data_IF_432830965161
#
_entry.id   IF_432830965161
#
_cell.length_a   1.000
_cell.length_b   1.000
_cell.length_c   1.000
_cell.angle_alpha   90.00
_cell.angle_beta   90.00
_cell.angle_gamma   90.00
#
_symmetry.space_group_name_H-M   'P 1'
#
loop_
_entity.id
_entity.type
_entity.pdbx_description
1 polymer ?
#
# COMPACT_ATOMS: atom_id res chain seq x y z
N UNK A 1 -37.23 -34.09 45.90
CA UNK A 1 -36.12 -34.76 45.36
C UNK A 1 -36.54 -34.66 44.13
N UNK A 2 -36.25 -32.89 43.76
CA UNK A 2 -35.22 -32.80 43.13
C UNK A 2 -34.70 -32.67 41.86
N UNK A 3 -34.46 -32.55 40.70
CA UNK A 3 -34.20 -30.85 40.37
C UNK A 3 -34.76 -30.76 39.35
N UNK A 4 -34.74 -29.19 38.91
CA UNK A 4 -35.31 -28.94 38.03
C UNK A 4 -33.62 -28.38 37.60
N UNK A 5 -32.73 -28.31 36.30
CA UNK A 5 -31.96 -27.49 35.70
C UNK A 5 -32.38 -26.04 35.48
N UNK A 6 -31.98 -25.01 36.22
CA UNK A 6 -31.80 -23.64 35.64
C UNK A 6 -30.17 -23.46 35.29
N UNK A 7 -29.83 -22.97 34.07
CA UNK A 7 -28.63 -22.41 33.67
C UNK A 7 -29.65 -21.38 32.92
N UNK A 8 -29.66 -20.10 33.16
CA UNK A 8 -28.34 -19.16 33.97
C UNK A 8 -28.09 -18.37 32.86
N UNK A 9 -28.08 -17.08 32.57
CA UNK A 9 -27.28 -16.01 31.66
C UNK A 9 -25.81 -16.50 31.54
N UNK A 10 -25.31 -16.54 30.58
CA UNK A 10 -23.80 -15.82 30.48
C UNK A 10 -23.71 -14.94 28.86
N UNK A 11 -24.45 -14.30 28.67
CA UNK A 11 -23.69 -12.90 28.08
C UNK A 11 -22.38 -13.11 27.80
N UNK A 12 -21.23 -13.96 27.18
CA UNK A 12 -20.25 -13.71 26.54
C UNK A 12 -20.01 -12.29 25.94
N UNK A 13 -19.25 -11.27 27.28
CA UNK A 13 -18.35 -9.90 26.54
C UNK A 13 -17.72 -10.18 25.60
N UNK A 14 -18.25 -9.42 24.40
CA UNK A 14 -17.09 -9.12 23.26
C UNK A 14 -16.03 -8.06 24.19
N UNK A 15 -15.03 -8.98 24.32
CA UNK A 15 -13.79 -8.29 24.49
C UNK A 15 -13.13 -7.86 23.44
N UNK A 16 -13.78 -6.26 22.45
CA UNK A 16 -13.51 -5.59 21.67
C UNK A 16 -12.32 -4.65 22.60
N UNK A 17 -11.10 -5.44 22.49
CA UNK A 17 -9.88 -4.37 22.69
C UNK A 17 -9.74 -3.39 21.80
N UNK A 18 -10.36 -2.10 22.71
CA UNK A 18 -10.47 -0.65 22.04
C UNK A 18 -8.59 -0.30 21.41
N UNK A 19 -8.20 -0.30 20.79
CA UNK A 19 -6.79 0.39 20.36
C UNK A 19 -7.19 1.85 20.54
N UNK A 20 -6.98 1.88 22.00
CA UNK A 20 -6.56 3.67 21.82
C UNK A 20 -5.22 4.27 21.09
N UNK A 21 -5.45 5.28 20.52
CA UNK A 21 -4.22 6.00 19.86
C UNK A 21 -3.29 6.24 21.02
N UNK A 22 -2.06 5.34 20.41
CA UNK A 22 -0.92 5.92 21.13
C UNK A 22 -0.31 7.49 21.58
N UNK A 23 -0.29 8.13 22.75
CA UNK A 23 0.14 9.36 23.24
C UNK A 23 1.30 9.90 22.27
N UNK A 24 1.02 11.02 21.63
CA UNK A 24 2.23 11.86 20.69
C UNK A 24 3.16 12.26 21.47
N UNK A 25 4.65 11.89 20.91
CA UNK A 25 5.78 12.12 21.48
C UNK A 25 7.03 13.23 20.65
N UNK A 26 7.67 13.61 21.60
CA UNK A 26 8.61 14.80 20.99
C UNK A 26 9.47 13.95 20.15
N UNK A 27 9.59 14.66 18.46
CA UNK A 27 10.50 13.75 17.49
C UNK A 27 12.06 14.30 18.20
N UNK A 28 12.61 14.74 19.28
CA UNK A 28 14.17 14.80 19.31
C UNK A 28 14.10 13.85 20.46
N UNK A 29 13.52 14.51 21.87
CA UNK A 29 13.45 14.11 23.13
C UNK A 29 13.12 12.13 23.25
N UNK A 30 11.95 11.76 22.32
CA UNK A 30 11.17 11.07 22.27
C UNK A 30 10.35 10.83 24.35
N UNK A 31 10.11 11.79 24.74
CA UNK A 31 9.56 12.08 25.63
C UNK A 31 7.85 11.46 25.39
N UNK A 32 7.10 10.96 25.34
CA UNK A 32 5.50 11.16 25.19
C UNK A 32 5.04 12.63 25.98
N UNK A 33 3.90 12.61 25.48
CA UNK A 33 3.07 14.05 25.86
C UNK A 33 2.89 13.71 27.55
N UNK A 34 2.33 12.54 28.00
CA UNK A 34 2.02 11.98 29.24
C UNK A 34 3.40 12.34 30.52
N UNK A 35 4.49 12.08 29.87
CA UNK A 35 5.53 12.36 30.52
C UNK A 35 6.29 14.26 30.68
N UNK A 36 5.05 15.02 29.92
CA UNK A 36 5.72 16.14 29.43
C UNK A 36 4.83 17.26 30.61
N UNK A 37 5.51 18.20 31.19
CA UNK A 37 4.31 19.21 31.90
C UNK A 37 3.62 20.32 31.21
N UNK A 38 3.66 19.87 29.73
CA UNK A 38 3.22 21.07 28.70
C UNK A 38 2.99 20.32 27.35
N UNK A 39 1.84 20.87 26.69
CA UNK A 39 1.34 20.26 25.49
C UNK A 39 2.79 19.99 24.49
N UNK A 40 3.15 18.94 23.47
CA UNK A 40 3.86 19.49 22.54
C UNK A 40 3.39 20.24 21.79
N UNK A 41 4.37 21.00 20.96
CA UNK A 41 3.89 22.28 20.13
C UNK A 41 4.45 21.76 18.75
N UNK A 42 3.07 21.46 17.84
CA UNK A 42 3.47 21.44 16.32
C UNK A 42 4.75 22.58 15.87
N UNK A 43 5.56 22.17 14.78
CA UNK A 43 6.02 22.82 13.88
C UNK A 43 5.36 23.82 12.88
N UNK A 44 5.51 24.98 13.12
CA UNK A 44 4.71 26.44 12.60
C UNK A 44 4.89 26.08 11.40
N UNK A 45 5.54 25.01 10.53
CA UNK A 45 5.52 24.80 9.04
C UNK A 45 4.65 23.85 8.67
N UNK A 46 4.82 23.23 8.72
CA UNK A 46 4.09 21.99 8.59
C UNK A 46 3.16 21.05 8.99
N UNK A 47 3.06 21.76 10.41
CA UNK A 47 1.69 21.22 11.52
C UNK A 47 1.74 19.63 12.02
N UNK A 48 2.76 18.96 11.51
CA UNK A 48 2.97 17.91 11.75
C UNK A 48 3.88 17.08 11.98
N UNK A 49 5.06 17.54 12.69
CA UNK A 49 5.77 16.93 13.76
C UNK A 49 5.51 18.03 14.74
N UNK A 50 5.61 16.95 15.94
CA UNK A 50 5.99 17.66 17.52
C UNK A 50 6.77 18.01 17.98
N UNK A 51 7.29 18.95 19.17
CA UNK A 51 8.25 19.05 19.96
C UNK A 51 7.87 19.70 21.43
N UNK A 52 8.62 19.18 22.17
CA UNK A 52 8.04 20.00 23.80
C UNK A 52 8.62 20.83 23.94
N UNK A 53 9.69 22.04 23.48
CA UNK A 53 10.39 23.22 23.45
C UNK A 53 10.62 23.80 21.76
N UNK A 54 11.13 24.87 22.16
CA UNK A 54 12.07 25.15 20.44
C UNK A 54 13.22 24.64 20.53
N UNK A 55 13.73 24.81 21.76
CA UNK A 55 15.20 23.61 21.86
C UNK A 55 15.45 22.65 21.07
N UNK A 56 14.27 21.97 21.68
CA UNK A 56 13.96 20.27 21.30
C UNK A 56 13.98 20.62 19.48
N UNK A 57 12.86 21.70 19.27
CA UNK A 57 12.99 22.10 17.76
C UNK A 57 14.00 22.12 16.91
N UNK A 58 14.78 22.96 17.53
CA UNK A 58 16.30 23.62 16.65
C UNK A 58 17.47 22.29 16.36
N UNK A 59 17.08 21.31 17.64
CA UNK A 59 18.49 19.90 17.39
C UNK A 59 17.59 19.38 16.74
N UNK A 60 16.50 18.90 16.65
CA UNK A 60 15.97 18.38 15.39
C UNK A 60 16.03 18.95 14.24
N UNK A 61 15.81 19.83 14.11
CA UNK A 61 15.80 21.00 12.93
C UNK A 61 16.86 20.24 11.69
N UNK A 62 18.05 19.90 11.97
CA UNK A 62 18.81 18.96 10.97
C UNK A 62 18.18 18.12 10.05
N UNK A 63 17.70 17.78 10.57
CA UNK A 63 16.80 16.03 10.89
C UNK A 63 15.52 16.12 9.91
N UNK A 64 14.72 17.37 10.60
CA UNK A 64 13.65 17.49 10.40
C UNK A 64 13.00 18.43 8.84
N UNK A 65 13.84 19.40 8.59
CA UNK A 65 14.25 20.33 7.59
C UNK A 65 14.36 19.41 6.14
N UNK A 66 14.52 18.55 6.07
CA UNK A 66 14.21 16.82 4.71
C UNK A 66 12.77 16.80 4.24
N UNK A 67 12.38 16.87 5.86
CA UNK A 67 10.55 16.34 5.75
C UNK A 67 9.63 17.96 5.74
N UNK A 68 10.27 18.62 6.71
CA UNK A 68 9.47 20.09 6.98
C UNK A 68 8.77 20.50 5.60
N UNK A 69 6.93 19.99 5.77
CA UNK A 69 6.60 20.84 4.92
C UNK A 69 6.35 20.25 2.80
N UNK A 70 7.22 19.32 3.82
CA UNK A 70 6.58 17.84 2.55
C UNK A 70 4.93 17.49 3.35
N UNK A 71 3.97 16.84 2.38
CA UNK A 71 3.12 16.96 2.84
C UNK A 71 3.37 15.44 3.46
N UNK A 72 2.78 14.95 4.97
CA UNK A 72 2.63 13.75 5.65
C UNK A 72 2.48 12.60 5.00
N UNK A 73 2.01 11.85 4.04
CA UNK A 73 1.92 11.28 2.68
C UNK A 73 2.81 10.20 2.43
N UNK A 74 2.96 9.46 2.27
CA UNK A 74 4.23 8.82 1.65
C UNK A 74 3.80 8.79 0.15
N UNK A 75 2.92 9.64 -0.09
CA UNK A 75 2.98 10.04 -1.64
C UNK A 75 3.76 11.13 -2.04
N UNK A 76 4.29 10.95 -3.14
CA UNK A 76 5.50 12.13 -3.86
C UNK A 76 4.27 13.32 -4.60
N UNK A 77 4.31 14.73 -4.23
CA UNK A 77 3.49 15.65 -5.01
C UNK A 77 3.09 15.73 -6.41
N UNK A 78 4.37 14.66 -7.35
CA UNK A 78 3.80 14.71 -8.62
C UNK A 78 2.34 13.79 -8.96
N UNK A 79 2.53 13.08 -7.96
CA UNK A 79 1.82 11.29 -7.96
C UNK A 79 0.44 11.84 -7.86
N UNK A 80 -0.16 12.68 -7.25
CA UNK A 80 -1.90 13.30 -6.96
C UNK A 80 -2.45 14.12 -8.59
N UNK A 81 -0.81 14.97 -8.87
CA UNK A 81 -1.04 15.96 -10.19
C UNK A 81 -1.33 14.79 -11.42
N UNK A 82 -0.37 13.75 -11.27
CA UNK A 82 -0.35 12.56 -12.23
C UNK A 82 -2.02 12.06 -12.28
N UNK A 83 -2.60 11.26 -10.89
CA UNK A 83 -3.63 10.63 -10.66
C UNK A 83 -4.75 11.36 -11.11
N UNK A 84 -4.67 12.71 -10.42
CA UNK A 84 -6.13 13.41 -11.27
C UNK A 84 -5.57 13.65 -12.86
N UNK A 85 -4.43 13.72 -13.92
CA UNK A 85 -4.48 14.43 -15.40
C UNK A 85 -4.42 12.68 -15.69
N UNK A 86 -4.05 11.06 -14.98
CA UNK A 86 -4.89 10.57 -15.96
C UNK A 86 -5.94 9.72 -15.62
N UNK A 87 -6.73 10.50 -15.28
CA UNK A 87 -8.52 9.45 -14.01
C UNK A 87 -8.16 8.76 -14.23
N UNK A 88 -7.11 8.22 -13.38
CA UNK A 88 -6.76 7.09 -11.96
C UNK A 88 -7.50 7.30 -10.64
N UNK A 89 -8.21 9.03 -10.72
CA UNK A 89 -8.99 8.86 -9.55
C UNK A 89 -10.25 7.76 -9.34
N UNK A 90 -10.68 7.70 -10.64
CA UNK A 90 -11.71 6.45 -10.17
C UNK A 90 -11.21 5.53 -9.66
N UNK A 91 -12.17 4.88 -8.46
CA UNK A 91 -12.09 3.51 -8.33
C UNK A 91 -12.55 2.42 -9.25
N UNK A 92 -13.20 2.91 -10.09
CA UNK A 92 -13.93 1.86 -11.59
C UNK A 92 -12.37 1.92 -12.81
N UNK A 93 -11.14 2.36 -12.20
CA UNK A 93 -10.18 2.53 -13.59
C UNK A 93 -9.81 0.63 -14.32
N UNK A 94 -9.71 -0.47 -13.38
CA UNK A 94 -9.77 -1.51 -14.23
C UNK A 94 -10.88 -1.73 -14.27
N UNK A 95 -12.74 -1.41 -14.10
CA UNK A 95 -13.93 -1.99 -14.35
C UNK A 95 -13.92 -1.19 -15.72
N UNK A 96 -13.50 -0.30 -16.26
CA UNK A 96 -13.66 0.03 -17.74
C UNK A 96 -12.74 -0.82 -18.85
N UNK A 97 -12.33 -1.56 -18.45
CA UNK A 97 -11.31 -2.00 -19.09
C UNK A 97 -11.55 -3.42 -19.97
N UNK A 98 -11.40 -4.14 -21.03
CA UNK A 98 -11.44 -5.26 -21.44
C UNK A 98 -10.89 -6.28 -20.59
N UNK A 99 -11.14 -7.12 -20.17
CA UNK A 99 -11.44 -8.01 -19.26
C UNK A 99 -9.46 -9.42 -19.63
N UNK A 100 -9.17 -8.74 -20.69
CA UNK A 100 -7.67 -9.28 -21.08
C UNK A 100 -6.56 -8.11 -20.57
N UNK A 101 -6.76 -7.14 -20.68
CA UNK A 101 -6.31 -5.77 -20.63
C UNK A 101 -6.15 -5.76 -18.72
N UNK A 102 -7.36 -6.34 -17.98
CA UNK A 102 -7.40 -5.70 -16.45
C UNK A 102 -6.40 -7.36 -16.14
N UNK A 103 -6.54 -8.51 -16.68
CA UNK A 103 -5.44 -9.52 -16.29
C UNK A 103 -3.94 -9.29 -16.83
N UNK A 104 -3.65 -8.41 -17.95
CA UNK A 104 -2.37 -8.13 -17.94
C UNK A 104 -2.15 -7.07 -17.37
N UNK A 105 -2.65 -6.12 -16.94
CA UNK A 105 -2.10 -4.85 -16.10
C UNK A 105 -2.24 -5.16 -14.50
N UNK A 106 -3.14 -6.29 -13.54
CA UNK A 106 -2.72 -6.69 -13.05
C UNK A 106 -1.19 -7.45 -12.65
N UNK A 107 -1.11 -8.26 -13.71
CA UNK A 107 -0.07 -8.74 -13.73
C UNK A 107 1.26 -8.28 -14.07
N UNK A 108 1.27 -7.51 -15.16
CA UNK A 108 2.44 -5.79 -15.14
C UNK A 108 2.39 -4.87 -13.94
N UNK A 109 1.88 -4.93 -12.69
CA UNK A 109 1.71 -3.78 -12.04
C UNK A 109 2.20 -4.87 -10.49
N UNK A 110 1.59 -5.92 -10.71
CA UNK A 110 2.94 -6.97 -9.94
C UNK A 110 4.17 -7.02 -10.28
N UNK A 111 4.62 -7.49 -11.40
CA UNK A 111 5.99 -7.69 -12.14
C UNK A 111 6.80 -6.70 -11.72
N UNK A 112 6.13 -5.40 -11.98
CA UNK A 112 7.08 -3.95 -12.02
C UNK A 112 7.24 -3.57 -10.23
N UNK A 113 6.20 -3.81 -9.62
CA UNK A 113 6.47 -4.03 -8.17
C UNK A 113 7.43 -4.48 -7.79
N UNK A 114 7.86 -5.76 -7.82
CA UNK A 114 8.59 -6.64 -7.93
C UNK A 114 10.08 -6.10 -8.37
N UNK A 115 10.01 -5.53 -9.33
CA UNK A 115 11.30 -5.03 -9.45
C UNK A 115 11.79 -3.79 -8.73
N UNK A 116 10.30 -2.60 -8.65
CA UNK A 116 10.49 -1.86 -8.00
C UNK A 116 11.85 -2.08 -6.40
N UNK A 117 11.25 -3.15 -5.76
CA UNK A 117 11.40 -3.85 -4.31
C UNK A 117 12.73 -3.80 -4.87
N UNK A 118 13.15 -4.82 -5.92
CA UNK A 118 14.42 -5.15 -5.53
C UNK A 118 15.38 -4.00 -5.99
N UNK A 119 14.94 -3.12 -6.75
CA UNK A 119 16.26 -2.09 -7.27
C UNK A 119 16.04 -1.16 -6.36
N UNK A 120 15.60 -1.01 -5.20
CA UNK A 120 15.27 0.37 -4.58
C UNK A 120 15.53 -0.38 -3.25
N UNK A 121 15.06 -1.36 -3.05
CA UNK A 121 15.34 -1.96 -1.47
C UNK A 121 16.52 -3.51 -1.12
N UNK A 122 16.96 -4.10 -2.66
CA UNK A 122 17.76 -4.99 -2.58
C UNK A 122 16.79 -6.34 -2.16
N UNK A 123 15.69 -6.27 -2.36
CA UNK A 123 14.75 -7.40 -1.67
C UNK A 123 14.93 -8.51 -3.17
N UNK A 124 15.48 -9.29 -2.58
CA UNK A 124 15.67 -10.51 -3.74
C UNK A 124 14.54 -11.65 -3.64
N UNK A 125 13.82 -11.49 -2.93
CA UNK A 125 12.44 -12.38 -2.72
C UNK A 125 11.48 -13.07 -3.91
N UNK A 126 10.67 -14.04 -3.88
CA UNK A 126 10.59 -14.14 -4.94
C UNK A 126 10.93 -14.61 -6.17
N UNK A 127 10.87 -14.07 -7.22
CA UNK A 127 11.68 -14.09 -8.44
C UNK A 127 13.31 -14.02 -8.44
N UNK A 128 14.24 -12.47 -7.65
CA UNK A 128 14.70 -12.49 -7.96
C UNK A 128 15.72 -13.43 -6.97
N UNK A 129 15.06 -14.06 -6.09
CA UNK A 129 15.69 -15.40 -5.31
C UNK A 129 15.56 -16.87 -5.88
N UNK A 130 14.91 -17.04 -6.68
CA UNK A 130 14.64 -18.37 -8.02
C UNK A 130 13.32 -18.93 -7.21
N UNK A 131 12.99 -18.55 -6.17
CA UNK A 131 11.36 -18.95 -5.41
C UNK A 131 10.53 -18.40 -6.73
N UNK A 132 9.57 -19.70 -6.73
CA UNK A 132 8.01 -19.78 -7.14
C UNK A 132 7.61 -18.30 -6.86
N UNK A 133 7.17 -16.99 -7.55
CA UNK A 133 6.24 -16.06 -7.18
C UNK A 133 5.06 -15.86 -7.77
N UNK A 134 4.11 -17.61 -8.07
CA UNK A 134 3.15 -17.60 -7.98
C UNK A 134 2.62 -17.65 -6.19
N UNK A 135 2.49 -17.81 -5.26
CA UNK A 135 2.06 -17.80 -3.82
C UNK A 135 2.31 -16.22 -3.87
N UNK A 136 3.16 -15.33 -3.99
CA UNK A 136 2.82 -14.59 -3.71
C UNK A 136 2.40 -13.53 -4.81
N UNK A 137 1.78 -13.56 -5.87
CA UNK A 137 1.39 -12.62 -6.83
C UNK A 137 -0.67 -13.51 -6.65
N UNK A 138 -0.87 -14.73 -5.71
CA UNK A 138 -2.02 -14.82 -5.31
C UNK A 138 -2.32 -13.94 -3.98
N UNK A 139 -1.15 -13.30 -3.04
CA UNK A 139 -1.46 -12.82 -2.14
C UNK A 139 -1.79 -11.68 -2.34
N UNK A 140 -0.67 -10.63 -3.66
CA UNK A 140 -1.48 -9.46 -4.11
C UNK A 140 -2.59 -9.49 -4.76
N UNK A 141 -3.13 -10.23 -5.22
CA UNK A 141 -4.88 -10.70 -6.22
C UNK A 141 -5.59 -10.75 -4.39
N UNK A 142 -5.32 -11.64 -3.59
CA UNK A 142 -6.23 -11.33 -2.64
C UNK A 142 -6.23 -9.89 -1.81
N UNK A 143 -4.99 -9.01 -1.91
CA UNK A 143 -5.28 -7.33 -1.41
C UNK A 143 -5.78 -6.26 -2.49
N UNK A 144 -5.58 -6.97 -3.45
CA UNK A 144 -6.97 -6.55 -4.91
C UNK A 144 -7.88 -6.15 -4.30
N UNK A 145 -8.67 -7.21 -4.17
CA UNK A 145 -10.26 -8.07 -3.65
C UNK A 145 -10.40 -7.08 -2.45
N UNK A 146 -9.41 -6.75 -1.57
CA UNK A 146 -10.16 -6.80 -0.28
C UNK A 146 -10.18 -4.81 -0.40
N UNK A 147 -9.36 -4.70 -1.11
CA UNK A 147 -9.60 -2.74 -1.71
C UNK A 147 -10.49 -2.52 -2.61
N UNK A 148 -11.15 -3.83 -3.01
CA UNK A 148 -12.63 -3.26 -3.72
C UNK A 148 -12.07 -3.00 -5.65
N UNK A 149 -10.65 -3.10 -5.79
CA UNK A 149 -10.38 -2.50 -6.78
C UNK A 149 -10.45 -3.42 -8.22
N UNK A 150 -10.88 -4.72 -7.98
CA UNK A 150 -11.39 -5.88 -9.17
C UNK A 150 -13.00 -5.43 -9.92
N UNK A 151 -12.68 -5.29 -10.98
CA UNK A 151 -13.97 -4.98 -11.38
C UNK A 151 -15.26 -6.02 -11.18
N UNK A 152 -16.55 -5.56 -11.45
CA UNK A 152 -17.67 -6.49 -11.10
C UNK A 152 -17.78 -7.87 -11.29
N UNK A 153 -17.04 -8.09 -12.49
CA UNK A 153 -16.96 -9.45 -13.46
C UNK A 153 -16.07 -10.11 -12.76
N UNK A 154 -15.45 -9.77 -11.73
CA UNK A 154 -14.31 -10.84 -11.12
C UNK A 154 -15.02 -12.03 -10.29
N UNK A 155 -14.66 -12.94 -10.64
CA UNK A 155 -15.24 -14.04 -10.27
C UNK A 155 -13.87 -14.85 -9.64
N UNK A 156 -14.12 -16.35 -9.10
CA UNK A 156 -13.03 -17.31 -8.47
C UNK A 156 -12.73 -17.97 -9.71
N UNK A 157 -13.02 -17.76 -10.64
CA UNK A 157 -13.01 -19.09 -12.34
C UNK A 157 -12.09 -17.69 -13.15
N UNK A 158 -12.52 -16.67 -12.84
CA UNK A 158 -11.58 -15.58 -13.46
C UNK A 158 -10.54 -15.33 -12.71
N UNK A 159 -10.27 -15.62 -11.21
CA UNK A 159 -8.86 -15.21 -10.65
C UNK A 159 -8.35 -16.53 -11.15
N UNK A 160 -8.70 -17.93 -11.50
CA UNK A 160 -8.14 -19.01 -11.85
C UNK A 160 -7.78 -18.44 -13.31
N UNK A 161 -8.12 -17.91 -14.40
CA UNK A 161 -7.94 -17.46 -15.44
C UNK A 161 -6.76 -16.44 -15.63
N UNK A 162 -6.91 -16.15 -14.69
CA UNK A 162 -5.64 -14.80 -14.39
C UNK A 162 -4.56 -15.47 -14.00
N UNK A 163 -4.48 -16.62 -12.79
CA UNK A 163 -3.39 -17.12 -12.21
C UNK A 163 -2.88 -17.94 -13.24
N UNK A 164 -3.60 -18.64 -13.80
CA UNK A 164 -2.88 -19.39 -15.35
C UNK A 164 -2.15 -18.67 -16.46
N UNK A 165 -2.92 -17.29 -16.85
CA UNK A 165 -2.15 -16.59 -17.79
C UNK A 165 -0.94 -16.00 -17.13
N UNK A 166 -1.01 -15.67 -15.71
CA UNK A 166 0.67 -15.34 -15.41
C UNK A 166 1.71 -16.04 -15.41
N UNK A 167 1.32 -17.28 -15.32
CA UNK A 167 2.55 -18.38 -15.28
C UNK A 167 2.66 -18.92 -17.01
N UNK A 168 2.06 -19.27 -17.44
CA UNK A 168 1.94 -19.75 -18.71
C UNK A 168 2.03 -18.52 -19.98
N UNK A 169 1.70 -17.31 -19.82
CA UNK A 169 1.55 -16.34 -20.88
C UNK A 169 2.96 -15.91 -21.41
N UNK A 170 3.13 -15.37 -22.25
CA UNK A 170 4.40 -15.14 -23.50
C UNK A 170 4.36 -13.76 -23.14
N UNK A 171 3.32 -12.74 -22.86
CA UNK A 171 4.02 -11.63 -21.94
C UNK A 171 3.19 -12.01 -20.54
N UNK A 172 3.63 -10.76 -19.90
CA UNK A 172 2.78 -10.65 -18.37
C UNK A 172 3.15 -11.80 -17.64
N UNK A 173 4.48 -12.25 -17.53
CA UNK A 173 4.75 -13.70 -17.12
C UNK A 173 5.19 -13.55 -15.32
N UNK A 174 4.84 -13.80 -14.60
CA UNK A 174 5.66 -13.49 -13.26
C UNK A 174 6.70 -14.19 -12.85
N UNK A 175 7.48 -15.12 -13.99
CA UNK A 175 8.72 -15.80 -13.93
C UNK A 175 9.76 -14.87 -14.81
N UNK A 176 9.12 -13.85 -15.62
CA UNK A 176 10.16 -12.83 -15.88
C UNK A 176 9.83 -11.75 -15.66
N UNK A 177 11.12 -10.90 -15.56
CA UNK A 177 11.56 -9.55 -14.65
C UNK A 177 10.45 -8.73 -15.98
N UNK A 178 10.34 -7.80 -15.49
CA UNK A 178 10.13 -6.43 -16.58
C UNK A 178 10.86 -5.03 -15.92
N UNK A 179 10.84 -4.15 -16.81
CA UNK A 179 11.62 -3.16 -16.87
C UNK A 179 10.59 -1.55 -17.22
N UNK A 180 10.68 -0.47 -16.73
CA UNK A 180 10.05 0.81 -17.45
C UNK A 180 10.02 0.61 -18.75
N UNK A 181 11.08 0.89 -19.81
CA UNK A 181 10.85 0.41 -20.94
C UNK A 181 9.98 -0.80 -22.02
N UNK A 182 10.25 -1.95 -21.05
CA UNK A 182 9.58 -2.94 -21.51
C UNK A 182 7.85 -2.69 -21.51
N UNK A 183 7.58 -2.06 -20.30
CA UNK A 183 6.35 -1.75 -20.05
C UNK A 183 5.63 -0.36 -21.21
N UNK A 184 6.15 0.42 -21.54
CA UNK A 184 6.64 1.53 -22.31
C UNK A 184 6.26 0.82 -23.70
N UNK A 185 7.06 0.19 -23.96
CA UNK A 185 6.90 -0.40 -25.35
C UNK A 185 5.64 -1.11 -25.81
N UNK A 186 5.28 -2.19 -24.93
CA UNK A 186 4.44 -3.13 -24.65
C UNK A 186 2.69 -2.55 -25.23
N UNK A 187 2.98 -1.03 -24.06
CA UNK A 187 1.42 -0.58 -24.11
C UNK A 187 1.24 0.78 -25.11
N UNK A 188 2.58 1.10 -25.64
CA UNK A 188 2.82 2.11 -26.63
C UNK A 188 2.64 3.39 -25.50
N UNK A 189 2.55 3.32 -24.60
CA UNK A 189 2.03 4.73 -23.57
C UNK A 189 2.88 4.87 -22.40
N UNK A 190 3.51 6.12 -22.61
CA UNK A 190 4.79 6.62 -21.83
C UNK A 190 4.54 6.21 -20.50
N UNK A 191 3.34 6.82 -19.95
CA UNK A 191 2.79 7.51 -18.69
C UNK A 191 2.35 6.10 -18.19
N UNK A 192 2.28 4.47 -18.77
CA UNK A 192 2.00 3.47 -18.39
C UNK A 192 2.72 2.98 -17.47
N UNK A 193 3.95 2.77 -16.85
CA UNK A 193 4.44 2.40 -15.39
C UNK A 193 4.50 3.07 -14.35
N UNK A 194 3.86 4.64 -14.87
CA UNK A 194 3.39 5.27 -13.32
C UNK A 194 1.91 5.02 -13.20
N UNK A 195 1.07 4.62 -14.46
CA UNK A 195 -0.28 3.60 -14.33
C UNK A 195 -0.35 2.77 -13.18
N UNK A 196 0.33 1.74 -13.57
CA UNK A 196 0.99 0.67 -13.00
C UNK A 196 1.15 0.80 -11.45
N UNK A 197 1.65 1.46 -11.48
CA UNK A 197 2.48 2.07 -10.10
C UNK A 197 1.92 2.55 -9.21
N UNK A 198 0.89 3.52 -9.71
CA UNK A 198 -0.59 3.78 -8.77
C UNK A 198 -1.14 3.36 -8.31
N UNK A 199 -1.40 1.84 -9.49
CA UNK A 199 -2.55 0.98 -9.28
C UNK A 199 -1.96 0.12 -7.98
N UNK A 200 -0.47 -0.35 -8.30
CA UNK A 200 -0.17 -1.04 -7.19
C UNK A 200 0.18 -0.74 -6.21
N UNK A 201 -0.06 1.42 -5.47
CA UNK A 201 -0.09 1.51 -4.56
C UNK A 201 -1.11 1.58 -3.24
N UNK A 202 -2.70 1.31 -4.64
CA UNK A 202 -4.20 1.27 -3.80
C UNK A 202 -4.19 -0.03 -3.96
N UNK A 203 -3.42 -1.08 -4.71
CA UNK A 203 -3.34 -2.61 -3.79
C UNK A 203 -2.63 -2.81 -2.77
N UNK A 204 -1.54 -2.09 -2.49
CA UNK A 204 -1.02 -2.76 -1.57
C UNK A 204 -0.86 -1.41 0.03
N UNK A 205 -1.72 -0.54 -0.63
CA UNK A 205 -1.99 0.70 0.78
C UNK A 205 -1.20 1.59 0.89
N UNK A 206 0.37 1.04 0.59
CA UNK A 206 1.46 1.92 0.77
C UNK A 206 2.41 2.55 -0.59
N UNK A 207 2.80 3.41 -0.55
CA UNK A 207 3.43 3.89 -1.63
C UNK A 207 5.15 2.74 -2.14
N UNK A 208 5.68 3.57 -3.22
CA UNK A 208 7.11 2.99 -3.20
C UNK A 208 8.42 4.10 -2.06
N UNK A 209 8.83 3.27 -1.90
CA UNK A 209 9.96 4.46 -1.10
C UNK A 209 11.17 3.64 -1.04
#
# INVERSE_FOLDING_TARGET
MDTTPTAEDWASTSSESSEEPEPPTCATCQKPQTELPAPLKHCAKCKTTHYCSRECQKEGWKAHKRICGKPNDGHNPGFHTAQSLLGLTSEDYLHLLPEKDVFTQLIDCYRLRVEDEYVFRGDAGGLYGGENPLPDFKRFLNKAKIKGVLPEWWSKEKRKECEEIAVRGEWANINRAVEKPDIVEHYKNPMMPMTLRILGEKIYGKGFM
#
